data_IF_799752680641
#
_entry.id   IF_799752680641
#
_cell.length_a   1.000
_cell.length_b   1.000
_cell.length_c   1.000
_cell.angle_alpha   90.00
_cell.angle_beta   90.00
_cell.angle_gamma   90.00
#
_symmetry.space_group_name_H-M   'P 1'
#
loop_
_entity.id
_entity.type
_entity.pdbx_description
1 polymer ?
#
# COMPACT_ATOMS: atom_id res chain seq x y z
N UNK A 1 8.83 10.47 14.29
CA UNK A 1 9.53 10.20 13.59
C UNK A 1 10.57 9.44 13.46
N UNK A 2 11.15 9.12 14.84
CA UNK A 2 12.09 7.88 14.58
C UNK A 2 11.93 6.21 14.16
N UNK A 3 10.77 6.05 14.21
CA UNK A 3 10.35 5.06 13.32
C UNK A 3 10.83 4.61 11.74
N UNK A 4 11.00 5.87 10.73
CA UNK A 4 11.06 6.16 9.51
C UNK A 4 12.07 5.59 9.43
N UNK A 5 12.21 5.28 7.60
CA UNK A 5 13.53 4.75 7.27
C UNK A 5 14.12 3.55 7.64
N UNK A 6 13.29 2.63 8.69
CA UNK A 6 13.39 1.38 9.05
C UNK A 6 12.91 0.17 8.12
N UNK A 7 12.41 0.83 6.76
CA UNK A 7 11.58 -0.46 6.30
C UNK A 7 10.45 -1.22 6.84
N UNK A 8 10.51 -0.33 7.87
CA UNK A 8 8.61 -0.81 8.51
C UNK A 8 7.33 -0.81 7.69
N UNK A 9 7.53 0.39 6.65
CA UNK A 9 6.35 -0.05 6.05
C UNK A 9 6.53 -1.08 5.12
N UNK A 10 7.09 -1.75 4.72
CA UNK A 10 7.05 -2.78 3.87
C UNK A 10 6.91 -4.32 4.93
N UNK A 11 7.40 -4.21 5.82
CA UNK A 11 6.63 -5.86 6.66
C UNK A 11 5.56 -5.13 7.70
N UNK A 12 5.54 -4.40 7.68
CA UNK A 12 3.76 -4.39 8.09
C UNK A 12 2.60 -4.63 6.89
N UNK A 13 2.73 -4.32 5.92
CA UNK A 13 1.95 -4.66 4.50
C UNK A 13 2.48 -6.41 3.92
N UNK A 14 3.46 -6.65 4.18
CA UNK A 14 3.79 -7.91 4.32
C UNK A 14 2.71 -8.73 4.78
N UNK A 15 2.94 -8.30 6.75
CA UNK A 15 2.18 -8.51 7.26
C UNK A 15 0.92 -8.79 7.12
N UNK A 16 -0.04 -7.45 6.89
CA UNK A 16 -1.22 -7.18 6.65
C UNK A 16 -1.94 -8.22 5.81
N UNK A 17 -1.21 -8.68 4.68
CA UNK A 17 -1.60 -10.08 3.96
C UNK A 17 -2.07 -11.36 4.23
N UNK A 18 -1.46 -12.09 5.63
CA UNK A 18 -2.05 -12.99 5.95
C UNK A 18 -2.77 -12.69 7.18
N UNK A 19 -3.37 -11.53 7.33
CA UNK A 19 -4.37 -11.05 8.24
C UNK A 19 -5.50 -11.53 7.30
N UNK A 20 -5.37 -11.85 6.29
CA UNK A 20 -7.00 -11.63 5.16
C UNK A 20 -7.06 -13.69 5.30
N UNK A 21 -6.84 -14.06 5.68
CA UNK A 21 -7.07 -15.68 5.93
C UNK A 21 -6.92 -16.23 4.66
N UNK A 22 -6.38 -16.10 3.62
CA UNK A 22 -5.98 -16.35 2.02
C UNK A 22 -7.17 -15.80 1.15
N UNK A 23 -7.79 -14.61 1.79
CA UNK A 23 -8.53 -13.81 0.89
C UNK A 23 -7.61 -12.68 -0.14
N UNK A 24 -8.00 -12.51 -1.28
CA UNK A 24 -7.35 -11.51 -1.94
C UNK A 24 -7.69 -10.46 -0.63
N UNK A 25 -6.45 -9.21 -0.74
CA UNK A 25 -6.79 -8.08 -0.47
C UNK A 25 -6.24 -6.79 -1.54
N UNK A 26 -7.15 -5.85 -0.98
CA UNK A 26 -6.97 -4.80 -1.81
C UNK A 26 -6.44 -3.35 -0.89
N UNK A 27 -5.44 -2.45 -1.90
CA UNK A 27 -5.26 -1.06 -0.88
C UNK A 27 -5.15 -0.02 -2.07
N UNK A 28 -5.88 1.10 -0.95
CA UNK A 28 -5.67 2.13 -1.98
C UNK A 28 -4.55 3.21 -1.50
N UNK A 29 -3.57 3.83 -2.57
CA UNK A 29 -2.67 4.43 -2.33
C UNK A 29 -2.87 5.51 -2.92
N UNK A 30 -2.49 6.82 -2.69
CA UNK A 30 -2.62 8.36 -3.20
C UNK A 30 -2.18 8.33 -4.00
N UNK A 31 -2.28 8.81 -5.22
CA UNK A 31 -1.31 8.91 -6.50
C UNK A 31 0.17 9.87 -6.16
N UNK A 32 0.22 10.87 -5.36
CA UNK A 32 1.21 10.93 -4.87
C UNK A 32 2.37 10.60 -3.70
N UNK A 33 1.57 9.34 -2.82
CA UNK A 33 2.48 8.89 -2.00
C UNK A 33 3.44 7.93 -2.63
N UNK A 34 4.41 8.22 -3.42
CA UNK A 34 5.29 7.35 -4.36
C UNK A 34 5.94 6.36 -3.25
N UNK A 35 5.81 6.75 -1.69
CA UNK A 35 6.72 5.88 -0.44
C UNK A 35 5.68 4.91 0.05
N UNK A 36 4.70 5.03 0.24
CA UNK A 36 3.23 3.85 0.20
C UNK A 36 3.95 2.92 -1.03
N UNK A 37 3.24 3.57 -2.08
CA UNK A 37 3.18 2.62 -3.48
C UNK A 37 5.02 1.48 -3.60
N UNK A 38 5.38 2.14 -3.30
CA UNK A 38 6.66 1.45 -3.12
C UNK A 38 6.83 0.12 -2.35
N UNK A 39 6.35 0.62 -1.23
CA UNK A 39 6.17 -0.60 -0.16
C UNK A 39 5.36 -1.50 -0.48
N UNK A 40 4.33 -1.27 -1.29
CA UNK A 40 3.43 -2.14 -1.13
C UNK A 40 3.51 -2.81 -2.51
N UNK A 41 4.11 -2.42 -3.54
CA UNK A 41 4.89 -3.05 -4.88
C UNK A 41 6.15 -4.25 -4.02
N UNK A 42 6.72 -4.03 -3.62
CA UNK A 42 7.06 -4.48 -2.62
C UNK A 42 7.14 -5.76 -1.68
N UNK A 43 6.24 -5.59 -1.04
CA UNK A 43 5.47 -6.82 -0.77
C UNK A 43 4.64 -7.50 -1.51
N UNK A 44 4.27 -7.41 -2.77
CA UNK A 44 3.58 -8.50 -4.00
C UNK A 44 2.69 -7.91 -4.31
N UNK A 45 1.94 -6.45 -4.02
CA UNK A 45 0.76 -5.92 -4.52
C UNK A 45 1.22 -5.78 -6.13
N UNK A 46 0.11 -5.85 -6.87
CA UNK A 46 0.38 -5.25 -8.11
C UNK A 46 -0.77 -4.28 -8.53
N UNK A 47 -0.57 -3.47 -9.63
CA UNK A 47 -1.35 -2.27 -10.17
C UNK A 47 -2.72 -2.95 -10.96
N UNK A 48 -3.91 -2.48 -9.95
CA UNK A 48 -4.91 -2.71 -10.58
C UNK A 48 -5.91 -1.84 -11.57
N UNK A 49 -5.78 -0.72 -10.86
CA UNK A 49 -6.59 0.73 -10.89
C UNK A 49 -5.35 1.76 -10.60
N UNK A 50 -6.12 2.81 -11.56
CA UNK A 50 -6.18 4.12 -10.78
C UNK A 50 -7.65 5.20 -10.80
N UNK A 51 -8.08 5.50 -9.65
CA UNK A 51 -9.13 6.16 -9.39
C UNK A 51 -8.80 7.58 -8.98
N UNK A 52 -9.58 9.29 -9.46
CA UNK A 52 -9.30 10.08 -9.17
C UNK A 52 -10.62 10.52 -8.68
N UNK A 53 -10.07 10.73 -7.51
CA UNK A 53 -10.81 11.00 -6.11
C UNK A 53 -11.49 12.49 -5.90
N UNK A 54 -12.28 12.69 -5.70
CA UNK A 54 -12.18 14.50 -5.65
C UNK A 54 -12.14 15.67 -6.81
N UNK A 55 -12.68 14.66 -8.32
CA UNK A 55 -12.99 15.05 -9.25
C UNK A 55 -13.77 16.83 -8.68
N UNK A 56 -14.14 17.82 -9.47
CA UNK A 56 -14.91 18.83 -9.47
C UNK A 56 -16.47 18.25 -9.09
N UNK A 57 -17.19 19.22 -8.43
CA UNK A 57 -18.65 19.19 -8.00
C UNK A 57 -19.18 18.16 -9.02
#
# INVERSE_FOLDING_TARGET
>A
EGARHRGLGRLLVTAARQLAGGEVVWAQVSAGNARSLRAFQAAGYRPVGSEALFLRP
#
